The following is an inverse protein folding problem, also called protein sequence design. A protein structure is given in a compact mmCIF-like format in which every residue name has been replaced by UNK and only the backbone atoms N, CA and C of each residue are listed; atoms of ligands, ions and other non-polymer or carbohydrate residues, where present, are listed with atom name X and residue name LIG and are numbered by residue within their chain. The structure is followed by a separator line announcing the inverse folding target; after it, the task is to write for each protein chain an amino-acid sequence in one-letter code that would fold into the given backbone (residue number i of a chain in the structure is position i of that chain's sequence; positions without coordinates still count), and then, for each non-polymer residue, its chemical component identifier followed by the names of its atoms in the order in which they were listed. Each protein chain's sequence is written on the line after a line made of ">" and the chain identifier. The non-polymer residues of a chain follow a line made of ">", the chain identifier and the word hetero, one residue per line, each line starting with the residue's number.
data_IF_823168048129
#
_entry.id   IF_823168048129
#
_cell.length_a   1.000
_cell.length_b   1.000
_cell.length_c   1.000
_cell.angle_alpha   90.00
_cell.angle_beta   90.00
_cell.angle_gamma   90.00
#
_symmetry.space_group_name_H-M   'P 1'
#
loop_
_entity.id
_entity.type
_entity.pdbx_description
1 polymer ?
#
# COMPACT_ATOMS: atom_id res chain seq x y z
N UNK A 1 34.75 -32.25 -48.10
CA UNK A 1 33.79 -31.45 -47.98
C UNK A 1 32.91 -32.32 -48.01
N UNK A 2 31.52 -32.80 -47.23
CA UNK A 2 30.19 -33.13 -46.72
C UNK A 2 30.15 -33.38 -45.23
N UNK A 3 29.41 -32.24 -44.40
CA UNK A 3 29.39 -32.11 -43.51
C UNK A 3 27.61 -32.64 -43.84
N UNK A 4 27.27 -33.72 -42.61
CA UNK A 4 25.83 -33.98 -42.62
C UNK A 4 25.08 -33.35 -41.58
N UNK A 5 24.27 -32.31 -41.04
CA UNK A 5 23.79 -32.40 -39.45
C UNK A 5 22.58 -32.29 -40.10
N UNK A 6 22.06 -33.67 -39.14
CA UNK A 6 20.34 -33.17 -38.98
C UNK A 6 20.13 -33.81 -37.71
N UNK A 7 18.96 -33.83 -36.89
CA UNK A 7 18.29 -33.95 -35.55
C UNK A 7 18.77 -32.80 -34.97
N UNK A 8 17.89 -31.47 -34.73
CA UNK A 8 16.07 -31.34 -34.61
C UNK A 8 15.92 -31.21 -32.71
N UNK A 9 15.99 -30.22 -32.35
CA UNK A 9 14.77 -30.22 -31.05
C UNK A 9 14.86 -30.28 -29.47
N UNK A 10 14.75 -29.72 -28.76
CA UNK A 10 13.69 -28.64 -28.57
C UNK A 10 13.85 -27.97 -27.46
N UNK A 11 13.68 -26.80 -27.14
CA UNK A 11 13.64 -25.56 -26.46
C UNK A 11 13.35 -26.35 -25.61
N UNK A 12 13.57 -26.44 -23.64
CA UNK A 12 12.98 -26.45 -22.75
C UNK A 12 12.78 -25.25 -21.66
N UNK A 13 11.40 -24.44 -22.06
CA UNK A 13 11.03 -24.07 -21.03
C UNK A 13 10.26 -24.54 -19.96
N UNK A 14 11.13 -24.17 -18.71
CA UNK A 14 10.60 -24.49 -17.89
C UNK A 14 9.46 -23.41 -16.89
N UNK A 15 8.53 -23.26 -16.88
CA UNK A 15 7.17 -22.99 -16.44
C UNK A 15 7.77 -22.74 -15.18
N UNK A 16 8.26 -21.75 -14.06
CA UNK A 16 7.73 -21.30 -12.70
C UNK A 16 6.63 -20.91 -12.76
N UNK A 17 6.02 -22.01 -11.93
CA UNK A 17 4.73 -21.77 -11.39
C UNK A 17 5.00 -20.97 -10.39
N UNK A 18 5.29 -19.68 -9.93
CA UNK A 18 5.19 -19.22 -8.88
C UNK A 18 3.63 -19.20 -8.67
N UNK A 19 3.58 -19.36 -7.28
CA UNK A 19 2.45 -19.52 -6.37
C UNK A 19 1.76 -18.32 -6.53
N UNK A 20 0.22 -18.24 -7.15
CA UNK A 20 -0.35 -17.02 -6.60
C UNK A 20 -1.08 -16.07 -5.12
N UNK A 21 -0.07 -15.52 -5.26
CA UNK A 21 -0.36 -14.67 -3.95
C UNK A 21 -1.47 -14.09 -4.47
N UNK A 22 -2.74 -14.66 -4.00
CA UNK A 22 -4.10 -13.84 -4.50
C UNK A 22 -3.91 -12.54 -4.02
N UNK A 23 -3.90 -11.11 -4.61
CA UNK A 23 -3.91 -10.39 -3.85
C UNK A 23 -5.20 -9.84 -3.53
N UNK A 24 -5.36 -9.62 -2.03
CA UNK A 24 -6.45 -9.47 -1.41
C UNK A 24 -7.02 -7.60 -1.84
N UNK A 25 -7.44 -7.30 -2.65
CA UNK A 25 -7.80 -6.47 -3.70
C UNK A 25 -8.76 -5.55 -2.62
N UNK A 26 -8.25 -4.43 -2.12
CA UNK A 26 -9.32 -3.39 -1.38
C UNK A 26 -9.51 -2.07 -1.89
N UNK A 27 -10.27 -1.83 -2.17
CA UNK A 27 -11.01 -0.69 -2.42
C UNK A 27 -10.91 0.74 -1.23
N UNK A 28 -10.70 0.34 0.29
CA UNK A 28 -10.96 1.23 1.05
C UNK A 28 -9.75 0.93 2.32
N UNK A 29 -9.15 1.75 2.86
CA UNK A 29 -7.88 1.40 3.78
C UNK A 29 -8.08 2.65 4.69
N UNK A 30 -8.12 2.45 6.15
CA UNK A 30 -7.55 3.66 6.77
C UNK A 30 -5.85 3.30 7.67
N UNK A 31 -5.32 3.88 8.33
CA UNK A 31 -4.36 2.89 9.32
C UNK A 31 -4.42 3.85 10.50
N UNK A 32 -4.11 2.98 11.19
CA UNK A 32 -4.21 2.93 12.86
C UNK A 32 -3.18 3.13 13.59
N UNK A 33 -2.89 3.72 15.08
CA UNK A 33 -1.86 4.09 15.86
C UNK A 33 -1.67 2.76 17.01
N UNK A 34 -0.57 2.33 17.60
CA UNK A 34 -0.91 1.63 18.69
C UNK A 34 -0.47 2.32 20.11
N UNK A 35 -1.24 2.75 20.67
CA UNK A 35 -1.82 3.52 21.43
C UNK A 35 -1.45 3.48 23.49
N UNK A 36 -0.53 1.73 23.00
CA UNK A 36 -0.35 1.23 24.23
C UNK A 36 -1.21 0.01 25.01
N UNK A 37 -2.75 0.28 24.62
CA UNK A 37 -3.82 -0.53 24.93
C UNK A 37 -4.23 -1.31 24.63
N UNK A 38 -4.69 -0.60 22.74
CA UNK A 38 -5.26 -1.04 20.89
C UNK A 38 -4.77 -0.20 20.00
N UNK A 39 -5.23 -0.34 18.69
CA UNK A 39 -5.02 -0.19 17.62
C UNK A 39 -6.30 1.22 17.44
N UNK A 40 -5.61 2.63 17.10
CA UNK A 40 -6.24 3.90 17.99
C UNK A 40 -6.36 4.39 15.81
N UNK A 41 -7.56 4.41 14.79
CA UNK A 41 -7.75 5.15 13.88
C UNK A 41 -7.14 6.58 14.15
N UNK A 42 -6.19 6.71 13.39
CA UNK A 42 -5.67 7.90 13.04
C UNK A 42 -6.01 8.55 11.39
N UNK A 43 -6.81 9.30 11.61
CA UNK A 43 -6.97 10.34 10.41
C UNK A 43 -5.54 10.98 10.20
N UNK A 44 -5.00 11.60 10.04
CA UNK A 44 -3.89 12.33 9.85
C UNK A 44 -2.64 11.18 8.93
N UNK A 45 -2.25 10.13 9.92
CA UNK A 45 -1.93 9.26 9.00
C UNK A 45 -2.17 8.73 7.83
N UNK A 46 -3.32 8.29 7.92
CA UNK A 46 -4.17 7.93 6.77
C UNK A 46 -4.66 8.34 5.68
N UNK A 47 -4.40 10.58 6.09
CA UNK A 47 -4.26 10.91 4.56
C UNK A 47 -2.54 11.17 4.20
N UNK A 48 -1.97 10.98 4.88
CA UNK A 48 -0.29 10.88 4.52
C UNK A 48 -0.17 9.76 3.81
N UNK A 49 -0.26 8.83 4.40
CA UNK A 49 -0.46 7.36 3.61
C UNK A 49 -1.12 7.68 1.85
N UNK A 50 -1.97 8.00 2.33
CA UNK A 50 -2.88 7.58 0.82
C UNK A 50 -2.49 9.05 -0.21
N UNK A 51 -2.22 10.46 0.53
CA UNK A 51 -1.39 11.19 -0.47
C UNK A 51 -0.14 10.71 -1.06
N UNK A 52 0.81 10.50 -0.32
CA UNK A 52 2.20 10.51 -0.34
C UNK A 52 2.60 9.50 -1.63
N UNK A 53 1.79 8.10 -0.95
CA UNK A 53 2.02 6.67 -2.16
C UNK A 53 1.13 6.33 -3.13
N UNK A 54 -0.04 7.07 -3.13
CA UNK A 54 -1.12 6.47 -4.06
C UNK A 54 -2.04 7.74 -5.15
N UNK A 55 -1.39 9.12 -4.82
CA UNK A 55 -2.09 10.21 -5.06
C UNK A 55 -2.23 9.75 -6.89
N UNK A 56 -2.95 10.26 -7.54
CA UNK A 56 -3.81 10.19 -8.64
C UNK A 56 -4.11 8.53 -8.68
N UNK A 57 -4.28 7.77 -7.66
CA UNK A 57 -4.71 6.29 -8.05
C UNK A 57 -5.86 6.43 -6.72
N UNK A 58 -5.76 6.54 -5.89
CA UNK A 58 -6.91 6.81 -4.90
C UNK A 58 -6.49 8.62 -4.69
N UNK A 59 -7.97 8.35 -3.68
CA UNK A 59 -8.31 9.98 -2.71
C UNK A 59 -8.95 9.83 -1.26
N UNK A 60 -8.06 10.46 -0.36
CA UNK A 60 -8.81 10.17 1.03
C UNK A 60 -10.01 10.97 0.93
N UNK A 61 -10.85 9.97 1.45
CA UNK A 61 -12.46 10.06 1.48
C UNK A 61 -13.04 10.82 3.18
N UNK A 62 -13.21 12.28 3.03
CA UNK A 62 -13.62 12.72 4.38
C UNK A 62 -14.52 12.07 4.90
N UNK A 63 -15.57 11.69 4.21
CA UNK A 63 -16.49 11.07 5.06
C UNK A 63 -16.80 9.62 5.29
N UNK A 64 -15.61 9.10 5.14
CA UNK A 64 -15.62 7.54 5.49
C UNK A 64 -14.35 7.39 6.46
N UNK A 65 -13.22 9.00 6.47
CA UNK A 65 -11.89 9.07 6.91
C UNK A 65 -10.91 7.68 6.55
N UNK A 66 -11.14 7.41 5.49
CA UNK A 66 -10.93 6.18 4.19
C UNK A 66 -9.84 6.69 3.13
N UNK A 67 -8.43 6.20 2.84
CA UNK A 67 -8.13 6.16 1.25
C UNK A 67 -9.07 5.53 0.21
N UNK A 68 -9.64 5.93 -0.50
CA UNK A 68 -10.44 5.13 -1.37
C UNK A 68 -9.76 5.30 -2.80
N UNK A 69 -9.71 3.71 -3.45
CA UNK A 69 -9.29 3.84 -5.08
C UNK A 69 -10.22 4.39 -5.55
N UNK A 70 -9.70 4.29 -7.05
CA UNK A 70 -10.75 4.66 -8.03
C UNK A 70 -10.92 3.50 -8.80
N UNK A 71 -12.28 3.54 -8.96
CA UNK A 71 -13.32 2.09 -9.43
C UNK A 71 -12.58 1.12 -10.09
N UNK A 72 -11.50 1.15 -10.91
CA UNK A 72 -11.03 0.18 -11.50
C UNK A 72 -9.50 -0.24 -10.98
N UNK A 73 -9.10 0.51 -9.55
CA UNK A 73 -7.55 0.30 -8.98
C UNK A 73 -8.19 -0.26 -7.90
N UNK A 74 -7.05 -0.87 -7.16
CA UNK A 74 -7.17 -2.00 -5.60
C UNK A 74 -6.19 -1.66 -5.35
N UNK A 75 -6.08 -1.66 -4.00
CA UNK A 75 -4.45 -2.09 -3.00
C UNK A 75 -4.71 -3.37 -2.83
N UNK A 76 -3.04 -3.82 -2.14
CA UNK A 76 -2.87 -4.90 -1.57
C UNK A 76 -3.15 -4.72 -0.41
N UNK A 77 -4.33 -5.39 0.85
CA UNK A 77 -3.97 -4.92 1.97
C UNK A 77 -2.76 -5.10 2.90
N UNK A 78 -1.69 -5.85 2.48
CA UNK A 78 -0.21 -5.63 2.91
C UNK A 78 0.65 -4.77 2.43
N UNK A 79 0.79 -4.48 1.21
CA UNK A 79 1.25 -3.09 1.25
C UNK A 79 0.46 -1.81 1.34
N UNK A 80 -0.64 -1.76 1.67
CA UNK A 80 -0.97 -0.74 3.02
C UNK A 80 -0.95 -0.72 4.02
N UNK A 81 -0.57 -1.90 4.73
CA UNK A 81 0.05 -2.55 6.23
C UNK A 81 1.80 -1.96 5.77
N UNK A 82 2.02 -2.15 5.06
CA UNK A 82 3.52 -1.86 5.33
C UNK A 82 3.71 -0.25 5.31
N UNK A 83 2.55 0.66 4.68
CA UNK A 83 2.59 1.52 4.27
C UNK A 83 2.03 2.70 5.71
N UNK A 84 1.55 1.96 6.40
CA UNK A 84 1.04 2.79 7.47
C UNK A 84 1.90 2.12 8.52
N UNK A 85 2.40 0.89 8.88
CA UNK A 85 3.55 1.04 9.52
C UNK A 85 5.00 1.89 9.30
N UNK A 86 5.74 1.67 8.07
CA UNK A 86 6.52 2.62 7.76
C UNK A 86 6.63 4.12 7.94
N UNK A 87 5.07 4.32 7.52
CA UNK A 87 4.61 6.31 7.70
C UNK A 87 4.89 6.30 9.73
N UNK A 88 4.23 5.29 10.03
CA UNK A 88 4.15 5.32 11.32
C UNK A 88 5.22 5.33 12.18
N UNK A 89 6.45 5.03 12.27
CA UNK A 89 7.45 4.83 12.57
C UNK A 89 8.65 5.90 12.00
N UNK A 90 8.76 6.01 10.98
CA UNK A 90 9.58 6.97 9.98
C UNK A 90 8.85 8.98 10.25
N UNK A 91 7.67 8.63 10.96
CA UNK A 91 6.86 10.32 11.53
C UNK A 91 6.34 10.64 9.98
N UNK A 92 5.00 11.24 9.99
CA UNK A 92 4.31 11.60 9.36
C UNK A 92 3.94 13.13 9.73
N UNK A 93 3.12 13.76 8.75
CA UNK A 93 2.98 15.49 8.97
C UNK A 93 1.66 15.86 9.06
N UNK A 94 1.33 16.89 10.13
CA UNK A 94 -0.20 17.53 10.34
C UNK A 94 -0.78 17.43 9.31
N UNK A 95 -1.78 17.76 9.27
CA UNK A 95 -2.60 17.71 8.06
C UNK A 95 -3.92 18.84 8.49
N UNK A 96 -3.75 20.06 7.50
CA UNK A 96 -5.03 20.94 7.59
C UNK A 96 -5.38 21.95 6.56
N UNK A 97 -6.65 21.78 6.27
CA UNK A 97 -7.37 22.24 5.33
C UNK A 97 -6.57 21.28 3.50
N UNK A 98 -7.15 19.74 4.35
CA UNK A 98 -6.54 18.65 2.76
C UNK A 98 -5.36 18.92 2.91
N UNK A 99 -4.51 19.41 3.27
CA UNK A 99 -2.97 19.42 2.68
C UNK A 99 -1.98 19.00 3.66
N UNK A 100 -1.29 18.14 3.64
CA UNK A 100 -0.12 18.14 4.46
C UNK A 100 0.79 19.14 4.72
N UNK A 101 0.68 19.60 6.40
CA UNK A 101 1.79 20.34 6.85
C UNK A 101 3.17 20.34 7.11
N UNK A 102 3.53 20.17 6.11
CA UNK A 102 5.18 19.86 6.20
C UNK A 102 6.42 21.09 7.34
N UNK A 103 5.41 22.18 7.87
CA UNK A 103 6.69 23.01 8.40
C UNK A 103 6.27 22.76 10.10
N UNK A 104 5.38 21.64 10.23
CA UNK A 104 4.97 21.16 11.35
C UNK A 104 6.05 20.20 11.99
N UNK A 105 6.60 19.84 12.91
CA UNK A 105 7.38 18.59 13.55
C UNK A 105 6.57 17.38 13.11
N UNK A 106 6.86 16.51 13.16
CA UNK A 106 6.07 15.25 12.76
C UNK A 106 5.83 14.97 13.80
N UNK A 107 4.67 14.09 13.47
CA UNK A 107 4.11 12.84 14.64
C UNK A 107 4.84 11.82 14.25
N UNK A 108 4.81 10.75 15.43
CA UNK A 108 5.55 9.30 14.91
C UNK A 108 4.41 8.54 15.77
N UNK A 109 4.17 7.25 15.52
CA UNK A 109 3.44 6.49 16.13
C UNK A 109 4.35 5.39 16.82
N UNK A 110 4.62 4.69 17.91
CA UNK A 110 5.05 3.17 18.28
C UNK A 110 5.44 2.21 17.44
N UNK A 111 3.66 2.18 16.47
CA UNK A 111 3.40 0.99 15.57
C UNK A 111 2.66 1.91 14.42
N UNK A 112 2.37 1.52 13.14
CA UNK A 112 1.58 1.44 12.49
C UNK A 112 0.61 0.16 12.06
N UNK A 113 -0.75 0.17 11.70
CA UNK A 113 -1.51 -1.06 11.52
C UNK A 113 -2.15 -0.22 10.11
N UNK A 114 -2.32 -1.26 8.71
CA UNK A 114 -3.32 -0.52 7.97
C UNK A 114 -4.93 -2.09 8.28
N UNK A 115 -5.89 -1.25 8.47
CA UNK A 115 -7.51 -1.49 8.20
C UNK A 115 -8.09 -1.76 6.64
N UNK A 116 -8.31 -2.28 6.15
CA UNK A 116 -9.11 -2.12 4.40
C UNK A 116 -10.11 -3.16 4.58
N UNK A 117 -11.31 -2.51 4.18
CA UNK A 117 -12.15 -3.00 3.33
C UNK A 117 -12.29 -3.74 2.05
N UNK A 118 -12.95 -4.97 1.71
CA UNK A 118 -13.55 -5.44 0.27
C UNK A 118 -14.25 -4.54 -0.26
#
# INVERSE_FOLDING_TARGET
>A
MKFSASTVLFAALGVFFAPGVAADPHYECSCSTWNGRGWTYDWQLTFNACKNNYEGEANYNHGQGRCKWFSHKRVDGDDWNRVCEAQARDGYYPVANDVIDSTQPKITGKSGHGFCKR
#
